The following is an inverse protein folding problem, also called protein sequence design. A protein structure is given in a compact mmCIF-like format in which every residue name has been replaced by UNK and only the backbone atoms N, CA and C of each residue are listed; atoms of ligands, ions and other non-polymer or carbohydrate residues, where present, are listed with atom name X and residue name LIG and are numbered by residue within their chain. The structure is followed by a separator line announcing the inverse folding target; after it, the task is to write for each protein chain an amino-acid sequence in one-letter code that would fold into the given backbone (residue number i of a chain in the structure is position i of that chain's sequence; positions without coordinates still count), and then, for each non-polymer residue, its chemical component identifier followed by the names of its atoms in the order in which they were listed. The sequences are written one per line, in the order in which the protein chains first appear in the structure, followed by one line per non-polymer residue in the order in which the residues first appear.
data_IF_040644637735
#
_entry.id   IF_040644637735
#
_cell.length_a   1.000
_cell.length_b   1.000
_cell.length_c   1.000
_cell.angle_alpha   90.00
_cell.angle_beta   90.00
_cell.angle_gamma   90.00
#
_symmetry.space_group_name_H-M   'P 1'
#
loop_
_entity.id
_entity.type
_entity.pdbx_description
1 polymer ?
#
# COMPACT_ATOMS: atom_id res chain seq x y z
N UNK A 1 26.58 -23.01 1.47
CA UNK A 1 25.46 -22.13 1.28
C UNK A 1 25.16 -21.14 2.02
N UNK A 2 24.68 -20.33 1.58
CA UNK A 2 23.85 -18.52 2.31
C UNK A 2 23.05 -18.66 3.32
N UNK A 3 23.62 -18.38 4.35
CA UNK A 3 21.90 -18.31 5.53
C UNK A 3 21.70 -16.96 5.62
N UNK A 4 20.30 -16.82 5.65
CA UNK A 4 19.62 -15.49 5.64
C UNK A 4 19.53 -14.63 6.84
N UNK A 5 20.34 -13.49 6.58
CA UNK A 5 20.07 -12.91 7.95
C UNK A 5 19.06 -12.47 8.33
N UNK A 6 18.21 -13.10 8.77
CA UNK A 6 16.39 -12.18 9.36
C UNK A 6 16.59 -10.88 10.10
N UNK A 7 17.48 -10.97 10.70
CA UNK A 7 17.48 -9.80 11.92
C UNK A 7 18.04 -8.76 11.03
N UNK A 8 18.96 -9.16 10.41
CA UNK A 8 19.55 -7.56 9.37
C UNK A 8 18.22 -7.17 8.61
N UNK A 9 17.50 -7.60 7.72
CA UNK A 9 16.53 -7.48 6.94
C UNK A 9 15.36 -6.83 7.67
N UNK A 10 14.94 -7.32 9.07
CA UNK A 10 13.92 -6.57 9.66
C UNK A 10 14.13 -5.23 10.03
N UNK A 11 15.79 -5.22 10.61
CA UNK A 11 16.37 -3.56 10.81
C UNK A 11 16.24 -3.02 10.30
N UNK A 12 16.60 -3.33 8.75
CA UNK A 12 16.68 -2.34 7.52
C UNK A 12 15.21 -1.70 7.50
N UNK A 13 14.48 -3.42 7.43
CA UNK A 13 13.18 -2.20 7.17
C UNK A 13 12.56 -1.43 8.08
N UNK A 14 12.70 -1.74 9.27
CA UNK A 14 12.28 -0.63 10.46
C UNK A 14 12.84 0.47 10.45
N UNK A 15 14.12 0.48 9.76
CA UNK A 15 14.71 1.53 10.18
C UNK A 15 14.48 2.36 8.29
N UNK A 16 13.93 2.36 7.54
CA UNK A 16 13.35 3.22 6.97
C UNK A 16 12.14 3.70 6.98
N UNK A 17 12.12 3.04 7.87
CA UNK A 17 9.91 3.74 8.00
C UNK A 17 10.48 5.37 9.20
N UNK A 18 11.91 5.05 10.06
CA UNK A 18 12.19 6.27 10.47
C UNK A 18 13.14 7.47 9.66
N UNK A 19 13.18 7.38 8.76
CA UNK A 19 13.85 8.83 8.12
C UNK A 19 12.46 8.99 7.15
N UNK A 20 12.08 9.96 7.50
CA UNK A 20 11.13 10.66 7.06
C UNK A 20 10.96 11.44 6.58
N UNK A 21 12.23 12.49 7.24
CA UNK A 21 12.46 14.37 6.72
C UNK A 21 13.71 13.98 5.51
N UNK A 22 14.30 12.74 5.14
CA UNK A 22 15.23 12.65 4.04
C UNK A 22 14.49 12.68 2.86
N UNK A 23 15.97 13.35 1.81
CA UNK A 23 15.82 13.70 0.75
C UNK A 23 14.94 12.26 -0.15
N UNK A 24 15.65 11.33 0.17
CA UNK A 24 14.85 9.79 -0.35
C UNK A 24 13.66 9.60 0.39
N UNK A 25 13.23 9.98 0.62
CA UNK A 25 11.73 9.75 1.83
C UNK A 25 10.75 10.45 0.76
N UNK A 26 11.60 11.83 0.70
CA UNK A 26 10.45 12.82 -0.06
C UNK A 26 10.26 12.13 -1.52
N UNK A 27 11.15 12.19 -2.57
CA UNK A 27 11.39 11.41 -3.84
C UNK A 27 10.48 10.19 -4.02
N UNK A 28 10.37 9.34 -2.42
CA UNK A 28 9.63 8.04 -2.62
C UNK A 28 7.94 8.35 -1.98
N UNK A 29 7.74 9.42 -1.74
CA UNK A 29 6.19 9.57 -0.75
C UNK A 29 5.20 9.37 -2.19
N UNK A 30 5.10 9.01 -3.53
CA UNK A 30 4.33 8.63 -4.42
C UNK A 30 4.41 7.47 -4.54
N UNK A 31 4.85 6.91 -3.73
CA UNK A 31 4.95 5.52 -4.15
C UNK A 31 4.90 4.23 -2.45
N UNK A 32 4.82 5.70 -1.54
CA UNK A 32 4.83 4.72 -0.10
C UNK A 32 3.89 3.90 -0.14
N UNK A 33 2.80 3.68 0.06
CA UNK A 33 1.58 2.82 -0.11
C UNK A 33 2.03 1.62 -0.26
N UNK A 34 2.94 1.21 -1.71
CA UNK A 34 3.57 0.20 -1.92
C UNK A 34 4.45 0.29 -1.31
N UNK A 35 5.55 0.66 -1.07
CA UNK A 35 6.77 0.72 -0.31
C UNK A 35 6.51 -0.28 1.29
N UNK A 36 5.38 0.37 2.06
CA UNK A 36 4.89 -0.27 3.08
C UNK A 36 3.82 -1.15 2.72
N UNK A 37 3.60 -2.07 1.97
CA UNK A 37 3.67 -3.18 1.11
C UNK A 37 4.67 -4.17 1.10
N UNK A 38 5.18 -3.60 0.70
CA UNK A 38 6.54 -4.44 0.52
C UNK A 38 7.09 -4.98 1.83
N UNK A 39 7.48 -3.65 2.79
CA UNK A 39 8.36 -4.23 4.22
C UNK A 39 7.50 -4.60 4.78
N UNK A 40 6.31 -4.75 5.15
CA UNK A 40 5.01 -5.77 6.09
C UNK A 40 5.31 -6.52 5.31
N UNK A 41 5.34 -6.90 4.23
CA UNK A 41 5.00 -8.70 3.71
C UNK A 41 6.06 -8.80 3.87
N UNK A 42 7.40 -8.63 3.70
CA UNK A 42 8.64 -9.12 4.22
C UNK A 42 8.65 -9.61 5.60
N UNK A 43 8.26 -8.41 6.19
CA UNK A 43 8.32 -9.06 7.55
C UNK A 43 7.50 -10.10 8.28
N UNK A 44 5.93 -10.01 7.48
CA UNK A 44 5.70 -11.01 7.66
C UNK A 44 5.96 -12.51 7.32
N UNK A 45 6.56 -13.02 5.72
CA UNK A 45 6.96 -14.03 5.59
C UNK A 45 8.02 -14.21 6.43
N UNK A 46 9.45 -13.73 7.24
CA UNK A 46 9.81 -13.36 8.40
C UNK A 46 9.49 -13.94 9.59
N UNK A 47 8.35 -13.77 10.24
CA UNK A 47 7.71 -14.51 11.01
C UNK A 47 7.89 -12.51 12.26
N UNK A 48 7.75 -11.08 11.59
CA UNK A 48 8.37 -10.11 12.37
C UNK A 48 7.49 -8.72 11.97
N UNK A 49 6.38 -9.70 11.50
CA UNK A 49 5.13 -8.43 11.41
C UNK A 49 4.79 -8.06 12.95
N UNK A 50 5.02 -9.06 14.14
CA UNK A 50 4.65 -7.87 15.16
C UNK A 50 5.63 -6.67 15.63
N UNK A 51 6.53 -6.46 15.27
CA UNK A 51 7.57 -5.37 15.42
C UNK A 51 7.12 -4.15 14.85
N UNK A 52 5.94 -4.04 14.21
CA UNK A 52 5.72 -2.57 13.46
C UNK A 52 4.19 -2.57 14.52
N UNK A 53 4.27 -1.36 14.63
CA UNK A 53 2.73 -0.66 15.15
C UNK A 53 1.70 -0.83 14.08
N UNK A 54 0.54 -1.78 14.64
CA UNK A 54 -0.52 -2.41 13.79
C UNK A 54 -1.42 -1.25 13.12
N UNK A 55 -1.91 -0.76 14.57
CA UNK A 55 -2.92 0.48 14.45
C UNK A 55 -2.74 2.05 13.83
N UNK A 56 -0.93 1.93 14.40
CA UNK A 56 -0.23 3.22 13.41
C UNK A 56 -0.38 3.32 11.76
N UNK A 57 -0.62 2.14 11.44
CA UNK A 57 -0.20 1.48 10.10
C UNK A 57 -1.64 1.55 9.37
N UNK A 58 -2.66 0.87 10.05
CA UNK A 58 -4.10 0.84 9.74
C UNK A 58 -4.67 2.66 9.59
N UNK A 59 -4.05 3.21 10.19
CA UNK A 59 -4.65 4.22 10.56
C UNK A 59 -4.18 5.43 9.53
N UNK A 60 -2.50 5.16 9.25
CA UNK A 60 -2.08 6.33 7.43
C UNK A 60 -2.90 5.42 6.30
N UNK A 61 -3.34 4.10 6.57
CA UNK A 61 -3.35 3.55 5.12
C UNK A 61 -4.97 4.04 4.88
N UNK A 62 -5.90 3.99 5.96
CA UNK A 62 -7.50 5.05 5.96
C UNK A 62 -7.59 6.37 5.14
N UNK A 63 -6.30 7.31 5.63
CA UNK A 63 -5.79 8.62 5.36
C UNK A 63 -5.65 8.52 3.68
N UNK A 64 -4.65 7.38 3.63
CA UNK A 64 -4.26 7.82 1.86
C UNK A 64 -5.73 7.39 1.03
N UNK A 65 -6.62 7.46 1.55
CA UNK A 65 -8.37 6.96 0.89
C UNK A 65 -8.49 8.22 0.49
N UNK A 66 -9.24 8.39 -1.35
CA UNK A 66 -9.61 9.23 -1.73
C UNK A 66 -11.04 9.55 -1.58
N UNK A 67 -12.18 10.58 -1.97
CA UNK A 67 -13.58 10.81 -2.11
C UNK A 67 -14.04 9.72 -3.45
N UNK A 68 -13.39 9.19 -3.99
CA UNK A 68 -13.96 8.58 -4.76
C UNK A 68 -13.90 6.90 -4.61
N UNK A 69 -13.08 6.46 -3.23
CA UNK A 69 -12.52 5.10 -3.23
C UNK A 69 -11.73 4.49 -3.05
N UNK A 70 -10.79 4.86 -3.69
CA UNK A 70 -9.33 4.68 -4.30
C UNK A 70 -8.30 5.10 -3.63
N UNK A 71 -7.32 4.58 -3.81
CA UNK A 71 -5.91 4.82 -2.38
C UNK A 71 -4.94 5.26 -3.34
N UNK A 72 -4.82 6.85 -2.34
CA UNK A 72 -3.42 7.45 -3.19
C UNK A 72 -2.06 6.86 -2.59
N UNK A 73 -0.67 7.17 -3.17
CA UNK A 73 0.59 6.46 -2.80
C UNK A 73 1.21 6.86 -1.57
N UNK A 74 0.35 8.22 -0.98
CA UNK A 74 0.67 8.47 0.63
C UNK A 74 -0.61 9.65 0.37
N UNK A 75 -0.77 10.14 1.69
CA UNK A 75 -1.58 11.30 2.10
C UNK A 75 -1.81 12.88 0.80
N UNK A 76 -2.88 12.55 0.53
CA UNK A 76 -2.57 13.82 -0.59
C UNK A 76 -2.77 13.45 -2.23
N UNK A 77 -2.46 11.87 -2.04
CA UNK A 77 -1.93 11.59 -3.59
C UNK A 77 -3.15 11.04 -4.08
N UNK A 78 -3.31 11.59 -5.70
CA UNK A 78 -4.19 10.93 -6.25
C UNK A 78 -4.54 9.67 -6.15
N UNK A 79 -5.94 8.57 -6.36
CA UNK A 79 -5.67 7.51 -6.08
C UNK A 79 -5.62 6.87 -7.66
N UNK A 80 -4.73 5.72 -7.18
CA UNK A 80 -4.11 4.29 -8.40
C UNK A 80 -4.93 3.19 -8.13
N UNK A 81 -5.40 2.52 -9.25
CA UNK A 81 -5.39 0.81 -9.01
C UNK A 81 -4.37 0.38 -7.84
N UNK A 82 -3.09 0.77 -8.50
CA UNK A 82 -1.86 -0.25 -7.90
C UNK A 82 -1.70 0.37 -6.49
N UNK A 83 -1.98 1.25 -5.96
CA UNK A 83 -2.33 1.92 -4.06
C UNK A 83 -3.12 1.18 -3.84
N UNK A 84 -4.35 1.19 -4.28
CA UNK A 84 -5.20 0.79 -3.78
C UNK A 84 -5.47 -0.72 -3.72
N UNK A 85 -4.47 -1.79 -4.32
CA UNK A 85 -4.57 -3.29 -4.44
C UNK A 85 -3.49 -3.04 -3.28
N UNK A 86 -2.52 -2.58 -2.95
CA UNK A 86 -1.56 -2.12 -1.96
C UNK A 86 -2.16 -1.81 -0.22
N UNK A 87 -2.88 -0.98 -0.60
CA UNK A 87 -4.35 -0.84 0.63
C UNK A 87 -4.62 -1.83 1.12
N UNK A 88 -5.52 -2.56 -0.08
CA UNK A 88 -6.14 -4.01 0.82
C UNK A 88 -5.20 -4.59 0.77
N UNK A 89 -4.40 -5.63 0.48
CA UNK A 89 -3.36 -6.64 0.80
C UNK A 89 -2.22 -6.00 2.00
N UNK A 90 -2.37 -4.41 2.84
CA UNK A 90 -2.07 -4.04 4.19
C UNK A 90 -3.33 -4.26 5.00
N UNK A 91 -4.41 -4.08 4.86
CA UNK A 91 -5.14 -4.19 5.56
C UNK A 91 -5.87 -6.18 5.79
N UNK A 92 -5.63 -6.55 4.42
CA UNK A 92 -5.24 -8.47 4.63
C UNK A 92 -4.25 -8.92 5.67
N UNK A 93 -3.00 -8.51 5.37
CA UNK A 93 -2.01 -8.53 6.52
C UNK A 93 -2.43 -8.72 7.66
N UNK A 94 -2.99 -7.36 8.44
CA UNK A 94 -3.29 -7.46 9.08
C UNK A 94 -4.94 -7.92 9.89
N UNK A 95 -5.42 -8.44 9.05
CA UNK A 95 -6.84 -8.98 9.23
C UNK A 95 -7.27 -8.20 9.98
N UNK A 96 -7.62 -6.87 9.28
CA UNK A 96 -8.51 -5.06 9.58
C UNK A 96 -9.17 -5.35 8.09
N UNK A 97 -9.82 -6.12 7.64
CA UNK A 97 -10.67 -6.03 6.27
C UNK A 97 -12.04 -5.54 6.67
N UNK A 98 -12.26 -5.40 7.91
CA UNK A 98 -13.49 -5.20 8.54
C UNK A 98 -13.61 -3.57 8.71
N UNK A 99 -12.55 -2.77 8.69
CA UNK A 99 -12.56 -1.29 8.85
C UNK A 99 -12.36 -0.64 6.86
N UNK A 100 -12.58 -1.14 6.22
CA UNK A 100 -12.47 -1.13 4.36
C UNK A 100 -13.89 -1.14 4.12
N UNK A 101 -14.32 0.24 3.63
CA UNK A 101 -15.76 0.49 3.12
C UNK A 101 -15.60 -0.26 1.53
N UNK A 102 -15.72 -1.11 1.61
CA UNK A 102 -15.89 -2.93 0.30
C UNK A 102 -16.65 -2.09 -0.54
N UNK A 103 -17.85 -1.71 -0.29
CA UNK A 103 -18.69 -1.03 -1.49
C UNK A 103 -18.03 0.14 -2.26
N UNK A 104 -17.56 1.04 -1.82
CA UNK A 104 -16.72 2.15 -1.97
C UNK A 104 -15.72 1.85 -3.11
N UNK A 105 -15.01 0.83 -2.47
CA UNK A 105 -13.39 0.57 -3.41
C UNK A 105 -14.12 -0.23 -4.44
N UNK A 106 -15.03 -1.20 -4.62
CA UNK A 106 -15.56 -2.22 -5.48
C UNK A 106 -15.78 -0.82 -6.64
N UNK A 107 -16.81 0.30 -6.32
CA UNK A 107 -17.56 1.13 -7.24
C UNK A 107 -16.54 2.36 -7.84
N UNK A 108 -15.19 2.37 -6.94
CA UNK A 108 -14.16 2.70 -7.79
C UNK A 108 -13.22 2.27 -8.59
N UNK A 109 -13.12 0.46 -8.51
CA UNK A 109 -12.58 -0.12 -9.68
C UNK A 109 -13.03 -0.47 -10.46
N UNK A 110 -14.77 -0.78 -10.53
CA UNK A 110 -15.75 -0.75 -10.89
C UNK A 110 -15.65 0.36 -12.56
N UNK A 111 -15.93 1.51 -11.32
CA UNK A 111 -15.40 3.22 -12.87
C UNK A 111 -14.31 3.20 -13.54
N UNK A 112 -13.50 2.32 -13.33
CA UNK A 112 -12.13 2.32 -13.69
C UNK A 112 -11.94 0.93 -15.35
N UNK A 113 -13.57 0.25 -15.71
CA UNK A 113 -13.29 -0.76 -16.55
C UNK A 113 -13.58 -0.08 -17.91
N UNK A 114 -12.97 -0.07 -18.91
CA UNK A 114 -13.84 0.19 -20.03
C UNK A 114 -14.50 -0.98 -20.89
N UNK A 115 -14.83 -0.27 -22.42
CA UNK A 115 -16.24 -1.63 -22.92
C UNK A 115 -15.80 -2.55 -23.00
N UNK A 116 -13.89 -2.85 -23.42
CA UNK A 116 -13.57 -3.94 -24.24
C UNK A 116 -13.44 -4.60 -22.60
N UNK A 117 -13.27 -4.36 -21.61
CA UNK A 117 -13.45 -5.15 -20.42
C UNK A 117 -12.46 -4.81 -19.72
N UNK A 118 -10.89 -4.06 -20.41
CA UNK A 118 -9.54 -3.50 -19.78
C UNK A 118 -9.90 -2.73 -18.66
N UNK A 119 -8.94 -2.36 -17.62
CA UNK A 119 -9.31 -1.31 -16.65
C UNK A 119 -8.02 -0.61 -16.63
N UNK A 120 -8.52 0.98 -16.49
CA UNK A 120 -7.46 1.88 -16.50
C UNK A 120 -6.97 2.07 -14.99
N UNK A 121 -5.69 2.67 -15.14
CA UNK A 121 -5.05 2.53 -13.71
C UNK A 121 -5.22 3.46 -12.71
N UNK A 122 -6.11 4.68 -13.29
CA UNK A 122 -6.50 6.10 -12.66
C UNK A 122 -7.64 6.64 -13.96
N UNK A 123 -8.53 8.03 -13.60
CA UNK A 123 -8.55 8.75 -13.87
C UNK A 123 -8.09 8.90 -15.43
N UNK A 124 -6.80 8.92 -15.38
CA UNK A 124 -6.17 9.52 -17.05
C UNK A 124 -6.06 8.77 -17.89
N UNK A 125 -6.56 7.51 -17.59
CA UNK A 125 -6.60 6.45 -19.23
C UNK A 125 -5.81 5.74 -19.06
N UNK A 126 -4.56 5.47 -19.15
CA UNK A 126 -3.64 4.64 -19.11
C UNK A 126 -4.18 3.41 -18.69
N UNK A 127 -4.23 2.43 -19.92
CA UNK A 127 -4.39 1.04 -19.17
C UNK A 127 -3.40 -0.11 -20.01
N UNK A 128 -3.39 -0.65 -19.15
CA UNK A 128 -1.72 -2.32 -19.29
C UNK A 128 -2.47 -3.30 -18.60
N UNK A 129 -1.53 -3.98 -18.49
CA UNK A 129 -1.69 -5.56 -17.84
C UNK A 129 -1.20 -5.81 -15.99
N UNK A 130 -0.65 -4.62 -15.70
CA UNK A 130 0.08 -4.63 -14.28
C UNK A 130 -0.95 -5.06 -13.23
#
# INVERSE_FOLDING_TARGET
MGELKVGKHAKYILSVEKKKDVFESVVMEHIRLNGAYWGLTTLDIIGKLNAVDQEEVVSWVLECQHESGGFGGNIGHDPHVLFTLSAIQVLALFNKMDVLDTEKVANYIASLQAEDGSFAGDIWGEIDTR
#
